data_IF_612971555998
#
_entry.id   IF_612971555998
#
_cell.length_a   1.000
_cell.length_b   1.000
_cell.length_c   1.000
_cell.angle_alpha   90.00
_cell.angle_beta   90.00
_cell.angle_gamma   90.00
#
_symmetry.space_group_name_H-M   'P 1'
#
loop_
_entity.id
_entity.type
_entity.pdbx_description
1 polymer ?
#
# COMPACT_ATOMS: atom_id res chain seq x y z
N UNK A 1 -24.20 33.11 -6.48
CA UNK A 1 -23.99 31.76 -6.65
C UNK A 1 -22.52 31.00 -7.16
N UNK A 2 -21.71 31.19 -7.74
CA UNK A 2 -20.51 30.82 -8.35
C UNK A 2 -19.92 30.55 -7.27
N UNK A 3 -19.53 31.82 -6.27
CA UNK A 3 -18.60 31.79 -5.34
C UNK A 3 -19.33 30.62 -4.12
N UNK A 4 -20.21 30.55 -3.88
CA UNK A 4 -20.69 29.70 -3.24
C UNK A 4 -20.33 28.05 -4.35
N UNK A 5 -20.45 27.72 -5.03
CA UNK A 5 -19.75 26.64 -5.64
C UNK A 5 -18.72 26.50 -6.09
N UNK A 6 -17.81 27.53 -5.79
CA UNK A 6 -16.39 27.00 -5.68
C UNK A 6 -16.15 26.71 -4.21
N UNK A 7 -16.40 27.06 -3.40
CA UNK A 7 -16.82 26.86 -1.59
C UNK A 7 -16.79 25.55 -1.87
N UNK A 8 -17.38 24.93 -2.47
CA UNK A 8 -18.14 23.92 -2.46
C UNK A 8 -17.23 22.26 -2.87
N UNK A 9 -16.56 23.04 -3.79
CA UNK A 9 -15.74 22.47 -4.84
C UNK A 9 -14.38 21.78 -3.94
N UNK A 10 -13.91 22.92 -3.56
CA UNK A 10 -12.81 22.93 -2.98
C UNK A 10 -13.30 22.06 -1.35
N UNK A 11 -14.23 21.92 -0.63
CA UNK A 11 -14.31 21.33 0.61
C UNK A 11 -14.22 19.77 0.02
N UNK A 12 -15.47 19.95 -0.79
CA UNK A 12 -14.92 18.15 -1.53
C UNK A 12 -13.80 17.91 -2.19
N UNK A 13 -13.03 18.63 -2.64
CA UNK A 13 -11.79 18.27 -2.51
C UNK A 13 -10.86 17.79 -1.73
N UNK A 14 -10.99 18.82 -0.17
CA UNK A 14 -9.95 18.89 0.81
C UNK A 14 -10.89 17.63 1.32
N UNK A 15 -11.87 17.05 1.55
CA UNK A 15 -12.20 16.00 1.76
C UNK A 15 -12.21 14.49 1.28
N UNK A 16 -11.78 14.34 0.31
CA UNK A 16 -11.62 13.60 -0.58
C UNK A 16 -9.67 13.15 -0.29
N UNK A 17 -8.90 14.53 -0.56
CA UNK A 17 -7.84 14.07 -0.10
C UNK A 17 -7.43 13.85 1.12
N UNK A 18 -8.34 14.24 2.15
CA UNK A 18 -8.14 13.58 3.66
C UNK A 18 -8.41 12.23 3.78
N UNK A 19 -9.71 11.57 3.04
CA UNK A 19 -9.81 10.35 2.87
C UNK A 19 -8.63 9.45 2.45
N UNK A 20 -7.82 10.10 1.26
CA UNK A 20 -6.73 9.24 0.85
C UNK A 20 -5.50 9.34 1.33
N UNK A 21 -5.68 10.23 2.82
CA UNK A 21 -4.58 10.38 3.32
C UNK A 21 -4.63 9.74 4.44
N UNK A 22 -5.83 9.62 4.82
CA UNK A 22 -6.12 8.31 5.75
C UNK A 22 -6.03 6.70 5.24
N UNK A 23 -6.33 6.56 4.18
CA UNK A 23 -6.03 5.21 3.76
C UNK A 23 -4.59 5.08 3.29
N UNK A 24 -3.44 5.92 3.09
CA UNK A 24 -2.10 5.75 3.11
C UNK A 24 -1.41 5.57 4.26
N UNK A 25 -2.15 6.02 5.81
CA UNK A 25 -1.51 6.06 6.64
C UNK A 25 -1.89 4.73 6.89
N UNK A 26 -3.32 4.09 6.97
CA UNK A 26 -3.62 2.82 7.17
C UNK A 26 -2.86 1.64 6.22
N UNK A 27 -2.50 2.06 5.07
CA UNK A 27 -1.59 0.85 4.71
C UNK A 27 -0.49 1.00 5.13
N UNK A 28 0.81 2.45 5.89
CA UNK A 28 1.57 2.40 6.02
C UNK A 28 1.85 1.29 7.41
N UNK A 29 0.67 1.11 8.72
CA UNK A 29 0.34 0.73 9.68
C UNK A 29 0.41 -0.85 9.22
N UNK A 30 -0.67 -1.15 8.35
CA UNK A 30 -1.03 -2.29 7.95
C UNK A 30 0.63 -3.06 7.28
N UNK A 31 1.25 -2.48 6.67
CA UNK A 31 2.50 -2.86 6.26
C UNK A 31 3.67 -3.24 7.37
N UNK A 32 3.88 -1.93 7.87
CA UNK A 32 3.95 -2.67 9.19
C UNK A 32 4.14 -3.39 10.39
N UNK A 33 2.88 -3.37 10.64
CA UNK A 33 2.01 -4.70 11.12
C UNK A 33 2.66 -5.33 11.01
N UNK A 34 2.38 -5.82 9.57
CA UNK A 34 2.39 -6.98 8.72
C UNK A 34 4.32 -7.57 9.03
N UNK A 35 4.83 -6.62 8.62
CA UNK A 35 6.40 -6.87 8.71
C UNK A 35 7.07 -7.03 10.53
N UNK A 36 6.27 -6.77 10.83
CA UNK A 36 6.65 -6.91 12.30
C UNK A 36 5.97 -8.25 12.75
N UNK A 37 4.96 -9.13 12.31
CA UNK A 37 4.45 -10.73 12.61
C UNK A 37 5.51 -11.47 12.07
N UNK A 38 6.47 -11.66 12.64
CA UNK A 38 7.09 -12.82 12.49
C UNK A 38 6.71 -14.18 12.25
N UNK A 39 5.33 -14.41 13.04
CA UNK A 39 4.29 -15.72 12.89
C UNK A 39 3.91 -15.95 11.77
N UNK A 40 3.27 -14.84 10.87
CA UNK A 40 2.54 -14.68 9.64
C UNK A 40 4.05 -15.19 8.58
N UNK A 41 5.04 -14.23 9.09
CA UNK A 41 5.88 -14.13 7.62
C UNK A 41 6.80 -15.72 7.65
N UNK A 42 6.73 -16.20 9.30
CA UNK A 42 7.04 -17.87 8.79
C UNK A 42 6.19 -18.90 8.15
N UNK A 43 5.00 -18.45 8.19
CA UNK A 43 3.86 -19.26 8.29
C UNK A 43 3.99 -19.59 6.25
N UNK A 44 4.03 -17.89 5.83
CA UNK A 44 4.27 -17.99 4.88
C UNK A 44 5.37 -18.38 3.59
N UNK A 45 6.11 -19.19 4.64
CA UNK A 45 7.21 -19.96 3.78
C UNK A 45 6.64 -21.13 3.27
N UNK A 46 5.52 -21.75 3.79
CA UNK A 46 5.11 -22.91 3.34
C UNK A 46 3.94 -23.04 2.07
N UNK A 47 4.01 -21.74 1.54
CA UNK A 47 3.12 -21.46 0.95
C UNK A 47 4.11 -21.15 -0.88
N UNK A 48 5.64 -21.18 -0.37
CA UNK A 48 6.25 -20.61 -1.75
C UNK A 48 7.17 -22.38 -1.91
N UNK A 49 6.10 -23.60 -2.21
CA UNK A 49 6.81 -24.87 -2.95
C UNK A 49 7.00 -24.71 -4.24
N UNK A 50 8.21 -24.17 -4.31
CA UNK A 50 8.60 -24.18 -6.14
C UNK A 50 10.11 -23.22 -6.64
N UNK A 51 9.70 -22.51 -7.87
CA UNK A 51 10.89 -21.99 -8.42
C UNK A 51 11.25 -20.64 -7.45
N UNK A 52 10.41 -20.08 -6.90
CA UNK A 52 10.23 -18.85 -5.16
C UNK A 52 10.99 -19.09 -4.36
N UNK A 53 11.47 -20.42 -4.23
CA UNK A 53 12.29 -20.95 -3.06
C UNK A 53 13.40 -20.21 -2.65
N UNK A 54 13.96 -19.86 -4.30
CA UNK A 54 15.29 -19.44 -4.33
C UNK A 54 15.65 -18.34 -3.75
N UNK A 55 13.93 -16.77 -3.40
CA UNK A 55 14.40 -15.78 -2.98
C UNK A 55 14.94 -15.88 -1.42
N UNK A 56 15.39 -15.00 -1.05
CA UNK A 56 16.39 -14.91 -0.03
C UNK A 56 15.24 -14.59 1.37
N UNK A 57 14.30 -14.11 0.99
CA UNK A 57 13.50 -13.64 1.76
C UNK A 57 12.21 -14.27 1.67
N UNK A 58 11.33 -14.43 2.85
CA UNK A 58 9.65 -14.66 2.09
C UNK A 58 8.52 -13.59 1.76
N UNK A 59 7.78 -14.41 0.73
CA UNK A 59 7.03 -13.79 0.02
C UNK A 59 6.76 -12.30 0.91
N UNK A 60 5.98 -13.19 2.05
CA UNK A 60 4.98 -11.89 2.83
C UNK A 60 6.16 -10.84 3.35
N UNK A 61 7.14 -10.76 3.21
CA UNK A 61 7.97 -9.91 3.87
C UNK A 61 8.16 -8.50 2.21
N UNK A 62 8.09 -9.03 1.47
CA UNK A 62 8.22 -8.48 0.00
C UNK A 62 7.00 -7.87 0.17
N UNK A 63 5.56 -8.46 -0.01
CA UNK A 63 4.54 -7.31 0.06
C UNK A 63 4.01 -6.43 1.59
N UNK A 64 4.98 -6.95 2.69
CA UNK A 64 4.60 -5.98 3.56
C UNK A 64 5.46 -4.66 3.55
N UNK A 65 6.86 -4.94 2.41
CA UNK A 65 7.09 -3.60 2.11
C UNK A 65 6.74 -2.62 1.09
N UNK A 66 5.75 -4.05 -0.09
CA UNK A 66 5.38 -3.11 -1.34
C UNK A 66 3.84 -2.64 -0.59
N UNK A 67 3.23 -2.97 0.41
CA UNK A 67 2.04 -2.17 1.11
C UNK A 67 2.43 -0.82 2.16
N UNK A 68 3.59 -1.24 2.56
CA UNK A 68 3.91 0.06 3.24
C UNK A 68 4.45 1.21 2.32
N UNK A 69 5.31 1.01 0.95
CA UNK A 69 5.56 1.82 0.28
C UNK A 69 4.46 2.43 -1.12
N UNK A 70 3.68 1.35 -0.89
CA UNK A 70 2.22 1.91 -1.59
C UNK A 70 1.65 3.29 -0.58
N UNK A 71 1.35 2.73 0.65
CA UNK A 71 0.84 4.01 1.48
C UNK A 71 1.69 5.08 1.76
N UNK A 72 2.93 5.09 1.90
CA UNK A 72 4.20 5.77 1.79
C UNK A 72 3.42 7.16 0.55
N UNK A 73 3.37 6.57 -0.76
CA UNK A 73 3.33 7.20 -1.59
C UNK A 73 1.79 7.92 -1.59
N UNK A 74 0.58 7.04 -1.31
CA UNK A 74 -0.85 7.77 -1.18
C UNK A 74 -0.90 8.79 0.18
N UNK A 75 0.17 8.49 1.28
CA UNK A 75 0.18 9.73 2.18
C UNK A 75 0.73 10.49 1.88
N UNK A 76 1.88 10.59 0.77
CA UNK A 76 2.30 11.87 0.45
C UNK A 76 1.69 12.48 -0.95
N UNK A 77 0.70 11.85 -1.20
CA UNK A 77 -0.12 12.17 -2.49
C UNK A 77 -1.45 13.11 -1.90
N UNK A 78 -1.95 12.95 -0.84
CA UNK A 78 -2.65 13.33 0.21
C UNK A 78 -2.16 14.69 0.37
N UNK A 79 -1.10 14.64 1.27
CA UNK A 79 -0.72 16.07 1.88
C UNK A 79 -0.56 16.77 0.77
N UNK A 80 -0.31 16.49 -0.38
CA UNK A 80 0.00 17.49 -1.48
C UNK A 80 -1.03 17.76 -1.96
N UNK A 81 -2.41 16.90 -2.05
CA UNK A 81 -3.56 17.68 -2.63
C UNK A 81 -4.12 18.32 -1.28
N UNK A 82 -3.93 18.09 -0.06
CA UNK A 82 -4.60 19.14 0.96
C UNK A 82 -4.00 20.68 0.77
N UNK A 83 -2.74 20.64 0.68
CA UNK A 83 -2.01 21.76 0.36
C UNK A 83 -2.49 22.15 -0.63
N UNK A 84 -2.35 21.38 -2.14
CA UNK A 84 -3.31 21.94 -3.10
C UNK A 84 -4.81 22.69 -3.34
N UNK A 85 -5.56 22.02 -2.34
CA UNK A 85 -6.60 22.89 -1.60
C UNK A 85 -6.56 23.91 -1.26
N UNK A 86 -5.80 24.58 -0.52
CA UNK A 86 -5.49 25.56 0.17
C UNK A 86 -5.15 26.85 -0.75
N UNK A 87 -4.25 26.57 -2.08
CA UNK A 87 -3.55 27.25 -2.88
C UNK A 87 -4.55 27.23 -4.31
N UNK A 88 -4.22 29.04 -5.10
CA UNK A 88 -5.46 28.98 -5.55
C UNK A 88 -4.44 29.20 -7.17
N UNK A 89 -3.77 28.39 -6.94
CA UNK A 89 -2.89 28.15 -8.66
C UNK A 89 -3.17 27.50 -9.28
N UNK A 90 -3.59 27.33 -11.08
CA UNK A 90 -4.06 26.77 -11.38
C UNK A 90 -2.92 25.82 -11.92
N UNK A 91 -1.65 26.03 -12.04
CA UNK A 91 -0.16 25.17 -12.00
C UNK A 91 -0.05 23.81 -11.33
N UNK A 92 -0.46 24.61 -10.26
CA UNK A 92 -0.20 23.27 -9.02
C UNK A 92 -1.14 22.58 -9.07
N UNK A 93 -2.59 22.61 -9.19
CA UNK A 93 -3.72 21.69 -9.48
C UNK A 93 -3.32 21.22 -10.61
N UNK A 94 -3.35 21.39 -11.64
CA UNK A 94 -2.61 20.60 -12.64
C UNK A 94 -1.48 19.74 -12.08
N UNK A 95 -0.40 19.92 -11.85
CA UNK A 95 0.46 18.90 -11.46
C UNK A 95 0.26 18.34 -10.66
N UNK A 96 -1.06 18.85 -9.99
CA UNK A 96 -1.33 17.48 -8.69
C UNK A 96 -2.40 17.03 -9.45
N UNK A 97 -2.81 16.85 -10.54
CA UNK A 97 -3.80 16.30 -11.15
C UNK A 97 -3.13 15.00 -12.18
N UNK A 98 -1.94 15.75 -12.43
CA UNK A 98 -0.96 14.58 -13.14
C UNK A 98 -0.27 13.60 -12.34
N UNK A 99 0.01 14.29 -10.80
CA UNK A 99 0.24 13.09 -10.10
C UNK A 99 -0.54 12.08 -9.88
N UNK A 100 -1.90 12.58 -9.44
CA UNK A 100 -3.10 11.28 -9.00
C UNK A 100 -3.06 10.36 -10.40
N UNK A 101 -2.93 11.40 -11.16
CA UNK A 101 -3.25 10.14 -12.67
C UNK A 101 -2.61 8.93 -12.52
N UNK A 102 -0.51 9.11 -12.40
CA UNK A 102 0.28 8.47 -12.23
C UNK A 102 -0.05 7.57 -11.42
N UNK A 103 -0.34 7.68 -10.23
CA UNK A 103 -0.53 6.84 -8.88
C UNK A 103 -1.69 6.17 -9.52
N UNK A 104 -2.69 6.62 -10.02
CA UNK A 104 -4.21 5.96 -10.43
C UNK A 104 -3.87 4.66 -11.22
N UNK A 105 -3.16 5.15 -12.17
CA UNK A 105 -2.88 3.69 -13.25
C UNK A 105 -1.80 3.02 -12.90
N UNK A 106 -0.64 3.58 -11.98
CA UNK A 106 0.25 2.63 -11.50
C UNK A 106 -0.55 1.74 -10.34
N UNK A 107 -1.30 1.94 -9.48
CA UNK A 107 -2.45 1.32 -8.29
C UNK A 107 -2.86 0.32 -9.55
N UNK A 108 -3.79 0.53 -9.86
CA UNK A 108 -4.60 -0.14 -11.27
C UNK A 108 -3.74 -1.41 -11.52
N UNK A 109 -2.46 -1.18 -12.32
CA UNK A 109 -1.63 -2.11 -12.74
C UNK A 109 -1.14 -3.30 -11.52
N UNK A 110 -0.55 -2.51 -10.39
CA UNK A 110 -0.72 -3.57 -9.26
C UNK A 110 -1.23 -4.39 -9.07
N UNK A 111 -2.62 -4.07 -8.68
CA UNK A 111 -3.61 -4.36 -8.33
C UNK A 111 -4.01 -5.30 -9.64
N UNK A 112 -4.13 -5.31 -10.63
CA UNK A 112 -4.89 -6.16 -11.52
C UNK A 112 -3.54 -7.81 -11.80
N UNK A 113 -2.46 -7.08 -11.70
CA UNK A 113 -1.38 -7.97 -11.70
C UNK A 113 -1.45 -8.82 -10.47
N UNK A 114 -1.46 -8.37 -9.12
CA UNK A 114 -1.86 -9.12 -7.76
C UNK A 114 -3.52 -9.59 -7.90
N UNK A 115 -4.62 -9.38 -8.14
CA UNK A 115 -5.57 -10.17 -8.56
C UNK A 115 -5.53 -11.41 -9.83
N UNK A 116 -4.88 -11.15 -10.63
CA UNK A 116 -4.84 -12.51 -11.71
C UNK A 116 -3.17 -13.49 -10.75
N UNK A 117 -2.79 -13.12 -9.95
CA UNK A 117 -1.53 -13.15 -9.26
C UNK A 117 -1.76 -15.28 -9.37
N UNK A 118 -2.77 -15.42 -8.56
CA UNK A 118 -3.17 -16.87 -8.19
C UNK A 118 -3.25 -17.66 -9.63
N UNK A 119 -4.02 -16.93 -10.44
CA UNK A 119 -4.31 -18.19 -11.66
C UNK A 119 -2.73 -18.03 -12.77
N UNK A 120 -2.31 -16.74 -12.83
CA UNK A 120 -0.90 -16.85 -13.53
C UNK A 120 0.31 -17.49 -12.65
N UNK A 121 0.26 -17.71 -11.72
CA UNK A 121 1.48 -18.09 -11.10
C UNK A 121 1.28 -19.40 -10.44
N UNK A 122 0.07 -19.95 -10.25
CA UNK A 122 -0.51 -21.50 -9.88
C UNK A 122 -0.60 -21.95 -8.01
N UNK A 123 -0.62 -20.73 -7.87
CA UNK A 123 -0.69 -20.81 -6.31
C UNK A 123 -1.54 -21.51 -5.43
N UNK A 124 -1.83 -22.40 -6.30
CA UNK A 124 -2.10 -23.49 -5.81
C UNK A 124 -0.92 -24.20 -4.91
N UNK A 125 -1.24 -24.14 -3.79
CA UNK A 125 0.20 -24.78 -2.71
C UNK A 125 -0.22 -26.45 -3.33
N UNK A 126 0.90 -27.06 -4.23
CA UNK A 126 0.88 -28.08 -4.53
C UNK A 126 1.34 -28.91 -3.26
N UNK A 127 0.31 -29.61 -3.22
CA UNK A 127 0.59 -30.63 -1.62
C UNK A 127 1.40 -31.42 -2.13
N UNK A 128 1.59 -32.12 -3.33
CA UNK A 128 2.67 -33.13 -2.92
C UNK A 128 4.02 -32.25 -2.79
N UNK A 129 3.74 -31.31 -3.92
CA UNK A 129 5.49 -30.61 -3.01
C UNK A 129 5.91 -30.10 -2.15
N UNK A 130 4.67 -29.70 -1.30
CA UNK A 130 4.80 -29.50 0.07
C UNK A 130 5.68 -30.52 1.12
N UNK A 131 4.45 -31.67 0.72
CA UNK A 131 5.14 -33.11 1.34
C UNK A 131 6.23 -33.72 1.10
N UNK A 132 6.50 -33.30 -0.28
CA UNK A 132 7.82 -33.87 -0.46
C UNK A 132 9.37 -32.50 0.28
N UNK A 133 8.82 -31.83 0.14
CA UNK A 133 9.60 -30.51 1.30
C UNK A 133 9.74 -30.80 2.25
N UNK A 134 8.89 -31.31 3.55
CA UNK A 134 8.12 -31.59 4.83
C UNK A 134 9.03 -33.14 5.06
N UNK A 135 9.26 -33.85 4.04
CA UNK A 135 10.12 -35.41 4.17
C UNK A 135 10.88 -35.29 4.13
N UNK A 136 11.83 -33.93 3.22
CA UNK A 136 13.00 -34.02 2.99
C UNK A 136 13.93 -32.70 4.04
N UNK A 137 12.82 -32.04 4.36
CA UNK A 137 13.73 -30.38 4.59
C UNK A 137 12.90 -30.59 6.70
N UNK A 138 12.23 -31.23 6.84
CA UNK A 138 12.16 -31.05 8.56
C UNK A 138 13.08 -31.52 9.44
N UNK A 139 13.06 -31.02 10.50
CA UNK A 139 14.19 -31.17 11.11
C UNK A 139 15.83 -31.54 10.71
N UNK A 140 15.79 -30.87 9.44
CA UNK A 140 17.44 -31.17 9.56
C UNK A 140 18.15 -29.73 9.28
N UNK A 141 19.61 -30.14 9.59
CA UNK A 141 20.56 -28.69 9.69
C UNK A 141 20.45 -27.91 8.94
N UNK A 142 20.25 -26.30 9.08
CA UNK A 142 20.03 -25.33 7.49
C UNK A 142 18.88 -25.12 7.66
N UNK A 143 17.77 -25.52 7.52
CA UNK A 143 16.23 -26.20 7.63
C UNK A 143 15.50 -25.65 8.56
N UNK A 144 16.62 -24.94 9.74
CA UNK A 144 15.48 -24.59 11.35
C UNK A 144 13.92 -23.78 11.12
N UNK A 145 14.24 -22.67 9.99
CA UNK A 145 13.23 -22.09 9.90
C UNK A 145 12.04 -22.49 9.02
N UNK A 146 11.89 -23.72 8.17
CA UNK A 146 11.43 -24.14 8.06
C UNK A 146 10.48 -25.08 8.70
N UNK A 147 11.28 -25.96 9.62
CA UNK A 147 10.53 -26.76 10.82
C UNK A 147 9.88 -25.90 11.52
N UNK A 148 10.27 -24.94 12.08
CA UNK A 148 9.65 -23.89 12.48
C UNK A 148 8.23 -23.32 11.92
N UNK A 149 8.14 -23.35 10.62
CA UNK A 149 7.03 -23.08 10.26
C UNK A 149 5.94 -23.62 10.28
N UNK A 150 6.50 -25.69 9.85
CA UNK A 150 5.62 -26.47 10.13
C UNK A 150 5.16 -26.46 12.05
N UNK A 151 6.13 -26.49 12.06
CA UNK A 151 5.56 -26.74 14.04
C UNK A 151 4.55 -25.38 13.88
N UNK A 152 5.06 -24.15 13.70
CA UNK A 152 3.56 -23.04 13.59
C UNK A 152 2.35 -23.75 13.44
N UNK A 153 2.06 -24.30 11.83
CA UNK A 153 0.93 -24.33 11.42
C UNK A 153 0.16 -25.60 11.99
N UNK A 154 1.51 -26.56 12.40
CA UNK A 154 0.30 -27.73 13.28
C UNK A 154 -0.04 -27.16 14.75
N UNK A 155 0.67 -26.18 15.52
CA UNK A 155 -0.23 -25.67 16.79
C UNK A 155 -0.64 -24.39 16.49
N UNK A 156 -0.86 -24.16 15.16
CA UNK A 156 -1.79 -22.71 14.90
C UNK A 156 -3.28 -23.40 14.60
N UNK A 157 -3.34 -24.41 13.54
CA UNK A 157 -4.29 -25.02 12.77
C UNK A 157 -5.11 -26.10 13.82
N UNK A 158 -4.40 -26.62 14.75
CA UNK A 158 -4.24 -27.81 15.40
C UNK A 158 -4.64 -29.33 14.25
N UNK A 159 -3.83 -29.17 13.50
CA UNK A 159 -3.25 -30.25 12.40
C UNK A 159 -1.96 -30.92 12.52
N UNK A 160 -1.76 -31.77 11.47
CA UNK A 160 -0.54 -32.83 11.39
C UNK A 160 -0.47 -32.81 9.90
N UNK A 161 1.20 -32.92 9.73
CA UNK A 161 1.70 -32.79 8.61
C UNK A 161 0.98 -32.09 7.58
N UNK A 162 1.14 -32.40 5.97
CA UNK A 162 0.37 -31.52 5.24
C UNK A 162 -0.74 -31.86 4.65
N UNK A 163 -1.37 -33.37 4.83
CA UNK A 163 -2.34 -34.54 4.09
C UNK A 163 -2.59 -34.84 5.56
N UNK A 164 -1.40 -35.45 5.86
CA UNK A 164 -1.68 -36.52 7.09
C UNK A 164 -0.58 -36.69 8.04
N UNK A 165 -0.95 -37.03 9.32
CA UNK A 165 0.71 -37.15 10.13
C UNK A 165 1.10 -38.41 9.72
N UNK A 166 1.04 -39.35 8.93
CA UNK A 166 1.55 -40.51 8.32
C UNK A 166 2.89 -39.72 7.52
N UNK A 167 2.94 -38.75 7.14
CA UNK A 167 4.00 -38.43 6.31
C UNK A 167 5.28 -38.23 6.93
N UNK A 168 5.65 -38.48 8.36
CA UNK A 168 6.53 -38.24 9.33
C UNK A 168 7.36 -39.85 8.98
N UNK A 169 6.14 -41.10 9.03
CA UNK A 169 6.94 -41.85 9.04
C UNK A 169 8.06 -42.47 7.76
N UNK A 170 8.23 -41.31 7.05
CA UNK A 170 8.69 -41.70 5.39
C UNK A 170 9.40 -40.37 5.63
N UNK A 171 9.96 -39.77 6.60
CA UNK A 171 10.65 -38.48 6.42
C UNK A 171 12.11 -39.05 7.07
N UNK A 172 12.87 -38.27 6.44
CA UNK A 172 14.60 -37.97 6.85
C UNK A 172 14.72 -37.67 7.97
N UNK A 173 13.76 -37.06 9.08
CA UNK A 173 14.05 -36.63 10.14
C UNK A 173 13.57 -37.51 11.13
N UNK A 174 13.01 -38.67 10.91
CA UNK A 174 12.30 -40.26 11.82
C UNK A 174 13.18 -41.14 11.38
N UNK A 175 14.14 -41.24 9.84
CA UNK A 175 15.04 -42.04 10.10
C UNK A 175 16.10 -41.40 10.54
N UNK A 176 16.77 -40.68 10.71
CA UNK A 176 18.10 -40.39 11.18
C UNK A 176 18.44 -40.61 12.42
N UNK A 177 19.86 -41.50 12.71
CA UNK A 177 20.14 -41.90 13.69
C UNK A 177 19.99 -41.15 14.98
N UNK A 178 20.07 -40.02 14.69
CA UNK A 178 20.40 -39.02 15.95
C UNK A 178 18.79 -38.49 16.50
N UNK A 179 18.27 -39.27 15.52
CA UNK A 179 16.87 -37.80 15.84
C UNK A 179 16.38 -38.76 16.98
N UNK A 180 14.99 -38.06 17.84
CA UNK A 180 14.80 -38.53 18.87
C UNK A 180 13.42 -39.15 18.70
N UNK A 181 13.68 -40.84 19.61
CA UNK A 181 12.49 -41.56 19.23
C UNK A 181 10.80 -41.45 19.84
N UNK A 182 10.32 -40.28 18.83
CA UNK A 182 9.41 -39.86 18.61
C UNK A 182 8.40 -40.25 17.14
N UNK A 183 7.83 -40.58 17.03
CA UNK A 183 6.83 -41.11 15.86
C UNK A 183 6.28 -39.85 15.14
N UNK A 184 6.20 -38.86 15.68
CA UNK A 184 5.40 -37.58 15.56
C UNK A 184 6.30 -36.02 16.38
N UNK A 185 6.25 -34.96 15.89
CA UNK A 185 6.45 -33.84 16.38
C UNK A 185 5.47 -33.89 17.36
N UNK A 186 6.41 -33.22 18.12
CA UNK A 186 5.48 -32.81 19.39
C UNK A 186 4.59 -31.86 19.49
N UNK A 187 4.42 -30.68 18.18
CA UNK A 187 3.44 -29.80 18.14
C UNK A 187 2.54 -30.80 17.37
N UNK A 188 2.27 -31.97 16.85
CA UNK A 188 0.89 -32.29 16.49
C UNK A 188 0.33 -33.13 17.84
N UNK A 189 0.93 -33.12 18.89
CA UNK A 189 0.05 -33.46 19.86
C UNK A 189 -0.76 -32.34 20.33
N UNK A 190 -1.66 -33.09 21.39
CA UNK A 190 -2.63 -31.70 21.75
C UNK A 190 -2.04 -31.43 23.11
N UNK A 191 -1.58 -29.57 23.20
CA UNK A 191 -0.50 -29.13 23.96
C UNK A 191 -1.32 -28.86 25.45
N UNK A 192 -0.90 -28.63 26.61
CA UNK A 192 -1.21 -28.14 27.60
C UNK A 192 -1.40 -26.31 27.40
N UNK A 193 0.19 -26.50 26.87
CA UNK A 193 0.27 -25.07 27.01
C UNK A 193 -0.06 -24.21 25.38
N UNK A 194 -1.12 -24.80 24.64
CA UNK A 194 -1.68 -24.12 23.32
C UNK A 194 -2.32 -23.11 23.50
N UNK A 195 -2.37 -21.82 24.77
CA UNK A 195 -2.64 -20.56 24.72
C UNK A 195 -1.25 -19.82 24.84
N UNK A 196 -0.32 -20.17 24.77
CA UNK A 196 1.04 -19.94 24.71
C UNK A 196 1.63 -19.53 23.12
N UNK A 197 1.93 -17.94 22.85
CA UNK A 197 2.12 -17.13 21.64
C UNK A 197 3.23 -18.42 20.97
N UNK A 198 4.14 -19.05 21.64
CA UNK A 198 5.56 -19.65 21.10
C UNK A 198 5.49 -21.02 21.96
N UNK A 199 4.07 -21.76 21.73
CA UNK A 199 3.85 -23.04 21.92
C UNK A 199 4.66 -23.78 20.81
N UNK A 200 4.65 -23.19 19.65
CA UNK A 200 5.47 -24.23 18.74
C UNK A 200 6.91 -24.08 19.01
N UNK A 201 7.28 -23.42 19.51
CA UNK A 201 8.75 -23.79 20.14
C UNK A 201 9.55 -24.37 21.25
N UNK A 202 8.59 -24.65 22.00
CA UNK A 202 8.04 -25.05 23.30
C UNK A 202 6.77 -26.38 23.26
N UNK A 203 6.72 -27.10 22.46
CA UNK A 203 5.15 -27.75 22.51
C UNK A 203 5.47 -28.50 23.94
N UNK A 204 4.15 -28.56 25.46
CA UNK A 204 4.24 -28.84 26.15
C UNK A 204 2.54 -29.94 25.38
N UNK A 205 3.61 -31.48 25.28
CA UNK A 205 2.14 -32.93 25.31
C UNK A 205 1.28 -32.48 26.42
N UNK A 206 0.09 -32.69 26.25
CA UNK A 206 -1.02 -33.33 27.73
C UNK A 206 -0.33 -34.81 28.48
N UNK A 207 -0.25 -35.65 27.18
CA UNK A 207 0.43 -36.79 27.38
C UNK A 207 1.36 -37.02 26.39
N UNK A 208 2.32 -36.74 26.37
CA UNK A 208 3.50 -37.18 25.79
C UNK A 208 3.32 -39.11 25.44
N UNK A 209 3.43 -39.86 25.82
CA UNK A 209 3.57 -41.28 25.91
C UNK A 209 2.47 -41.80 24.93
N UNK A 210 0.98 -41.45 25.19
CA UNK A 210 -0.16 -41.74 24.56
C UNK A 210 -0.22 -40.85 22.73
N UNK A 211 0.41 -39.72 22.92
CA UNK A 211 0.21 -38.94 21.96
C UNK A 211 1.73 -39.85 20.72
N UNK A 212 2.75 -39.98 21.50
CA UNK A 212 3.60 -41.03 20.44
C UNK A 212 3.66 -42.51 20.27
N UNK A 213 2.07 -43.06 20.74
CA UNK A 213 2.35 -44.47 20.45
C UNK A 213 1.65 -44.93 18.91
N UNK A 214 2.34 -46.16 18.71
CA UNK A 214 1.89 -46.07 17.13
C UNK A 214 1.02 -46.95 16.30
N UNK A 215 0.30 -47.63 18.11
CA UNK A 215 -1.73 -47.83 17.50
C UNK A 215 -2.09 -46.81 17.41
N UNK A 216 -3.12 -46.74 16.22
CA UNK A 216 -4.13 -45.69 16.74
C UNK A 216 -4.70 -45.67 17.39
N UNK A 217 -5.52 -46.41 18.21
CA UNK A 217 -6.30 -46.58 19.04
C UNK A 217 -5.66 -45.98 20.45
N UNK A 218 -4.46 -45.88 20.72
CA UNK A 218 -3.95 -45.34 21.38
C UNK A 218 -3.30 -43.72 21.55
N UNK A 219 -3.48 -43.48 20.53
CA UNK A 219 -2.91 -42.13 20.12
C UNK A 219 -4.84 -41.02 19.63
N UNK A 220 -5.49 -42.12 20.20
CA UNK A 220 -7.12 -41.00 19.68
C UNK A 220 -7.12 -40.54 20.88
N UNK A 221 -7.56 -38.80 20.03
CA UNK A 221 -7.71 -37.98 21.19
C UNK A 221 -6.57 -36.63 21.44
N UNK A 222 -5.36 -37.63 21.58
CA UNK A 222 -3.79 -36.97 22.04
C UNK A 222 -3.20 -36.48 21.02
N UNK A 223 -3.42 -37.05 19.89
CA UNK A 223 -2.59 -36.66 18.94
C UNK A 223 -3.80 -35.62 17.69
N UNK A 224 -3.46 -35.09 16.71
CA UNK A 224 -4.15 -34.13 15.75
C UNK A 224 -3.64 -35.33 14.46
N UNK A 225 -5.25 -35.56 13.43
CA UNK A 225 -4.69 -36.70 12.51
C UNK A 225 -4.96 -35.78 11.19
N UNK A 226 -5.74 -34.94 10.83
CA UNK A 226 -6.18 -34.05 10.09
C UNK A 226 -4.67 -33.03 9.46
N UNK A 227 -4.89 -33.01 8.07
CA UNK A 227 -3.71 -32.28 7.75
C UNK A 227 -3.32 -30.37 7.37
N UNK A 228 -2.47 -29.79 7.69
CA UNK A 228 -2.51 -28.63 7.82
C UNK A 228 -2.97 -27.78 6.23
N UNK A 229 -3.37 -28.63 4.84
CA UNK A 229 -2.67 -28.09 3.53
C UNK A 229 -4.75 -27.43 3.46
N UNK A 230 -5.33 -27.96 4.27
CA UNK A 230 -6.80 -27.05 3.89
C UNK A 230 -7.02 -25.80 4.86
N UNK A 231 -6.32 -25.79 5.95
CA UNK A 231 -6.19 -24.60 6.69
C UNK A 231 -5.49 -23.88 6.28
N UNK A 232 -4.14 -23.81 6.15
CA UNK A 232 -2.95 -23.49 5.10
C UNK A 232 -3.76 -22.77 4.07
N UNK A 233 -4.53 -22.94 3.20
CA UNK A 233 -5.10 -22.46 1.91
C UNK A 233 -6.07 -21.63 2.32
N UNK A 234 -7.18 -21.94 3.53
CA UNK A 234 -8.51 -21.60 3.88
C UNK A 234 -7.17 -19.91 4.20
N UNK A 235 -6.52 -20.20 5.22
CA UNK A 235 -5.79 -18.61 5.94
C UNK A 235 -5.49 -17.84 4.92
N UNK A 236 -4.56 -18.51 3.99
CA UNK A 236 -4.08 -17.73 2.72
C UNK A 236 -5.20 -16.89 2.09
N UNK A 237 -5.92 -17.59 1.63
CA UNK A 237 -7.13 -16.61 0.38
C UNK A 237 -7.70 -15.78 1.32
N UNK A 238 -8.45 -15.79 2.64
CA UNK A 238 -8.87 -15.15 3.55
C UNK A 238 -8.03 -13.79 3.38
N UNK A 239 -6.82 -13.94 4.11
CA UNK A 239 -5.78 -12.80 3.88
C UNK A 239 -5.30 -12.27 2.57
N UNK A 240 -5.70 -13.10 1.41
CA UNK A 240 -5.28 -12.22 0.07
C UNK A 240 -6.74 -11.77 -0.28
N UNK A 241 -7.61 -12.08 0.03
CA UNK A 241 -8.94 -11.80 -0.58
C UNK A 241 -8.93 -10.36 0.52
N UNK A 242 -8.86 -10.08 2.05
CA UNK A 242 -8.58 -8.84 2.50
C UNK A 242 -7.73 -7.72 2.13
N UNK A 243 -6.28 -8.09 1.29
CA UNK A 243 -5.39 -7.24 0.46
C UNK A 243 -6.30 -7.37 -0.68
N UNK A 244 -6.92 -7.56 -1.66
CA UNK A 244 -7.44 -7.17 -2.94
C UNK A 244 -8.67 -6.13 -2.86
N UNK A 245 -9.29 -6.61 -1.06
CA UNK A 245 -10.72 -5.66 -0.86
C UNK A 245 -10.20 -4.08 -0.27
N UNK A 246 -8.71 -4.14 -0.09
CA UNK A 246 -7.86 -2.93 0.90
C UNK A 246 -7.45 -2.00 -0.78
N UNK A 247 -7.46 -2.64 -1.92
CA UNK A 247 -6.27 -2.34 -2.80
C UNK A 247 -7.68 -1.91 -3.86
N UNK A 248 -9.19 -2.38 -3.64
CA UNK A 248 -10.27 -1.96 -4.65
C UNK A 248 -10.63 -0.64 -4.02
N UNK A 249 -10.52 -0.58 -2.46
CA UNK A 249 -10.84 0.67 -1.78
C UNK A 249 -9.97 1.85 -1.84
N UNK A 250 -8.91 1.54 -1.86
CA UNK A 250 -8.11 2.32 -2.48
C UNK A 250 -8.21 3.07 -3.83
N UNK A 251 -8.19 2.66 -4.66
CA UNK A 251 -8.45 2.69 -6.02
C UNK A 251 -9.96 3.33 -6.29
N UNK A 252 -10.72 2.73 -5.24
CA UNK A 252 -11.52 3.84 -5.37
C UNK A 252 -12.02 5.37 -5.01
N UNK A 253 -10.95 5.62 -3.65
CA UNK A 253 -10.59 7.04 -2.93
C UNK A 253 -9.47 8.08 -4.26
N UNK A 254 -8.87 7.33 -4.62
CA UNK A 254 -8.28 7.92 -5.53
C UNK A 254 -9.12 8.34 -6.91
N UNK A 255 -9.82 7.44 -7.06
CA UNK A 255 -10.79 7.95 -8.05
C UNK A 255 -11.73 9.05 -7.96
N UNK A 256 -12.34 8.87 -6.78
CA UNK A 256 -13.04 10.37 -6.40
C UNK A 256 -12.02 11.99 -6.02
N UNK A 257 -10.85 11.44 -5.83
CA UNK A 257 -10.02 12.03 -5.79
C UNK A 257 -9.58 13.00 -7.08
N UNK A 258 -9.65 12.00 -8.20
CA UNK A 258 -9.22 12.43 -9.46
C UNK A 258 -10.77 13.24 -10.00
N UNK A 259 -11.65 13.04 -9.79
CA UNK A 259 -13.06 13.52 -10.10
C UNK A 259 -12.83 15.06 -9.51
N UNK A 260 -12.69 14.79 -8.29
CA UNK A 260 -12.69 16.18 -7.27
C UNK A 260 -11.75 17.23 -7.99
N UNK A 261 -10.37 16.51 -8.56
CA UNK A 261 -9.66 17.46 -8.63
C UNK A 261 -9.97 17.92 -10.24
N UNK A 262 -10.44 17.17 -11.21
CA UNK A 262 -11.08 17.78 -12.45
C UNK A 262 -12.66 18.87 -12.53
N UNK A 263 -13.55 18.47 -11.17
CA UNK A 263 -14.17 19.38 -10.96
C UNK A 263 -13.50 20.81 -10.47
N UNK A 264 -12.16 20.57 -9.73
CA UNK A 264 -12.12 22.25 -9.80
C UNK A 264 -11.01 22.40 -10.54
N UNK A 265 -10.54 22.12 -11.56
CA UNK A 265 -9.86 22.60 -12.82
C UNK A 265 -10.81 23.42 -13.77
N UNK A 266 -11.61 22.52 -14.00
CA UNK A 266 -12.59 22.96 -14.53
C UNK A 266 -13.31 23.96 -14.01
N UNK A 267 -13.63 24.54 -12.70
CA UNK A 267 -13.90 25.84 -12.22
C UNK A 267 -13.30 26.92 -12.21
N UNK A 268 -11.73 26.67 -11.88
CA UNK A 268 -10.74 27.82 -11.58
C UNK A 268 -9.92 27.94 -12.83
N UNK A 269 -11.22 27.41 -14.30
CA UNK A 269 -10.30 27.68 -15.18
C UNK A 269 -11.24 28.20 -16.30
N UNK A 270 -12.43 27.78 -15.68
CA UNK A 270 -13.82 28.73 -16.22
C UNK A 270 -13.73 30.29 -15.82
N UNK A 271 -13.62 30.36 -14.06
CA UNK A 271 -13.33 31.81 -13.88
C UNK A 271 -12.05 32.78 -14.07
N UNK A 272 -11.14 31.80 -14.24
CA UNK A 272 -10.23 32.67 -14.99
C UNK A 272 -10.09 33.11 -16.59
N UNK A 273 -10.98 32.41 -17.04
CA UNK A 273 -11.44 32.71 -18.84
C UNK A 273 -12.36 34.13 -18.70
N UNK A 274 -13.61 33.95 -17.53
CA UNK A 274 -14.79 34.80 -16.84
C UNK A 274 -13.44 36.31 -16.85
N UNK A 275 -12.74 36.01 -16.28
CA UNK A 275 -12.29 37.60 -16.06
C UNK A 275 -11.14 37.80 -16.68
N UNK A 276 -10.04 37.19 -17.52
CA UNK A 276 -9.99 37.22 -18.87
C UNK A 276 -10.81 38.12 -19.60
N UNK A 277 -12.12 38.05 -19.98
CA UNK A 277 -12.86 38.52 -20.77
C UNK A 277 -13.14 39.63 -20.29
N UNK A 278 -13.65 40.19 -19.16
CA UNK A 278 -13.72 40.99 -18.06
C UNK A 278 -13.05 42.15 -18.24
N UNK A 279 -11.57 41.88 -18.54
CA UNK A 279 -10.23 42.93 -18.45
C UNK A 279 -10.22 42.97 -19.63
N UNK A 280 -10.49 42.53 -20.94
CA UNK A 280 -10.41 42.70 -22.23
C UNK A 280 -11.38 43.81 -22.84
N UNK A 281 -13.08 43.57 -22.20
CA UNK A 281 -14.30 44.04 -22.63
C UNK A 281 -13.52 45.20 -21.94
N UNK A 282 -13.41 45.58 -20.52
CA UNK A 282 -13.24 47.10 -20.02
C UNK A 282 -12.04 47.58 -19.95
N UNK A 283 -10.72 47.08 -20.91
CA UNK A 283 -9.73 48.02 -21.75
C UNK A 283 -10.35 48.51 -23.01
N UNK A 284 -10.99 47.82 -24.01
CA UNK A 284 -11.73 47.90 -25.17
C UNK A 284 -13.10 49.36 -25.12
N UNK A 285 -13.56 49.55 -23.73
CA UNK A 285 -14.55 50.57 -23.65
C UNK A 285 -14.05 51.89 -23.43
N UNK A 286 -12.55 51.64 -22.53
CA UNK A 286 -11.73 52.85 -22.49
C UNK A 286 -11.04 53.51 -23.73
N UNK A 287 -10.53 53.00 -24.73
CA UNK A 287 -10.26 53.03 -26.16
C UNK A 287 -11.56 53.92 -27.10
N UNK A 288 -12.41 53.92 -26.64
CA UNK A 288 -13.64 54.30 -27.63
C UNK A 288 -13.59 55.90 -26.88
N UNK A 289 -13.75 55.96 -25.62
CA UNK A 289 -14.11 57.31 -24.97
C UNK A 289 -13.11 57.88 -24.82
N UNK A 290 -12.17 58.54 -25.44
CA UNK A 290 -11.07 59.22 -25.75
C UNK A 290 -11.62 60.46 -27.44
N UNK A 291 -11.73 61.35 -27.13
CA UNK A 291 -11.85 62.33 -27.84
C UNK A 291 -11.19 62.32 -28.61
N UNK A 292 -11.12 62.27 -29.93
CA UNK A 292 -9.71 63.04 -30.79
C UNK A 292 -9.63 64.47 -30.73
N UNK A 293 -9.10 65.05 -29.83
CA UNK A 293 -8.15 66.21 -29.82
C UNK A 293 -7.83 66.70 -31.36
N UNK A 294 -8.18 67.55 -32.31
CA UNK A 294 -7.51 67.90 -33.36
C UNK A 294 -6.49 68.57 -33.31
N UNK A 295 -5.21 67.80 -33.34
CA UNK A 295 -3.75 69.02 -33.28
C UNK A 295 -3.94 69.37 -34.80
N UNK A 296 -3.75 71.11 -34.47
CA UNK A 296 -3.39 72.04 -35.18
C UNK A 296 -2.53 71.83 -35.48
N UNK A 297 -1.44 71.84 -37.12
CA UNK A 297 -0.02 71.82 -37.62
C UNK A 297 0.48 73.47 -37.08
N UNK A 298 1.37 73.63 -36.91
CA UNK A 298 2.23 74.74 -36.60
C UNK A 298 4.24 74.43 -36.40
N UNK A 299 4.64 74.38 -37.66
CA UNK A 299 6.05 74.58 -37.76
C UNK A 299 7.09 75.07 -37.01
N UNK A 300 8.64 74.85 -37.08
CA UNK A 300 9.48 74.39 -35.58
C UNK A 300 9.98 75.70 -35.33
N UNK A 301 10.72 76.32 -34.51
CA UNK A 301 11.78 76.84 -33.35
C UNK A 301 12.34 76.06 -32.36
N UNK A 302 13.46 75.97 -32.56
CA UNK A 302 14.65 75.58 -31.45
C UNK A 302 14.45 76.07 -30.55
N UNK A 303 14.52 75.54 -28.97
CA UNK A 303 15.52 75.59 -27.95
C UNK A 303 15.55 74.31 -26.76
N UNK A 304 16.81 74.23 -26.82
CA UNK A 304 17.24 73.44 -25.47
C UNK A 304 17.05 73.90 -24.44
N UNK A 305 16.46 72.56 -23.83
CA UNK A 305 16.69 72.44 -22.11
C UNK A 305 16.48 70.99 -21.66
N UNK A 306 17.19 70.45 -20.68
CA UNK A 306 17.38 69.44 -20.04
C UNK A 306 16.77 69.69 -18.58
N UNK A 307 15.68 68.84 -18.21
CA UNK A 307 15.09 69.31 -17.23
C UNK A 307 14.59 67.37 -16.60
N UNK A 308 15.41 66.39 -16.24
CA UNK A 308 15.30 65.56 -15.20
C UNK A 308 14.03 65.12 -15.25
N UNK A 309 14.90 63.38 -14.95
CA UNK A 309 13.91 62.35 -14.86
C UNK A 309 12.91 62.68 -13.08
N UNK A 310 11.69 62.70 -13.14
CA UNK A 310 10.96 62.48 -12.37
C UNK A 310 9.85 61.18 -11.99
N UNK A 311 10.40 60.51 -11.30
CA UNK A 311 10.02 59.27 -11.23
C UNK A 311 9.19 59.36 -10.47
N UNK A 312 7.70 58.66 -10.72
CA UNK A 312 6.44 58.16 -10.01
C UNK A 312 6.91 57.48 -8.59
N UNK A 313 6.13 57.63 -7.37
CA UNK A 313 6.28 57.30 -5.98
C UNK A 313 5.66 55.47 -6.38
N UNK A 314 5.02 55.29 -7.54
CA UNK A 314 4.53 54.48 -7.64
C UNK A 314 5.63 52.74 -7.71
N UNK A 315 6.73 53.13 -7.76
CA UNK A 315 7.97 52.29 -8.28
C UNK A 315 9.00 51.79 -7.04
N UNK A 316 8.68 52.52 -5.86
CA UNK A 316 9.32 52.22 -4.76
C UNK A 316 8.50 51.21 -3.68
N UNK A 317 7.51 50.62 -3.82
CA UNK A 317 6.28 50.16 -3.16
C UNK A 317 6.32 49.05 -3.92
N UNK A 318 7.06 48.46 -4.59
CA UNK A 318 6.78 46.85 -5.24
C UNK A 318 8.26 46.16 -5.30
N UNK A 319 9.33 46.43 -4.75
CA UNK A 319 10.59 45.57 -4.58
C UNK A 319 10.90 45.90 -2.92
N UNK A 320 10.77 44.88 -2.44
CA UNK A 320 11.50 44.74 -0.94
C UNK A 320 12.94 44.40 -1.65
N UNK A 321 14.15 45.49 -1.52
CA UNK A 321 15.02 45.36 -1.39
C UNK A 321 15.54 45.65 -0.24
N UNK A 322 15.94 44.38 0.43
CA UNK A 322 16.43 44.50 1.69
C UNK A 322 18.45 44.92 1.57
N UNK A 323 18.57 45.85 1.93
CA UNK A 323 20.12 46.02 2.07
C UNK A 323 20.89 46.03 3.48
N UNK A 324 21.50 45.08 3.81
CA UNK A 324 22.15 44.53 4.97
C UNK A 324 23.17 46.34 4.94
N UNK A 325 22.90 46.51 7.21
CA UNK A 325 23.85 47.33 7.07
C UNK A 325 24.18 47.14 9.03
#
# INVERSE_FOLDING_TARGET
MAVLSLLGSKAILAVCNFLLLACGFFLITGGMLLLLDNEKILLSRLLTSGPLSTMPQPFLFYIGIGIASVGLILTSTGILGCWASCMHSYYMLTAYFLIIMVVLVGECAVYATAWAWPNCLGLDVDPEALTKALQRNYGNAGQEQFTAAIDLAQTLFNCCGVESANEYDTSLWRLQPLSPSLAIPLTCCKLENYNASKAYLNPQPINKTLCQALEPNRHEGYRHLEGCNDHLQQWYRRHFLLFLGTGLAAVLVEFLVLLSTILMCTRIYKHNLEVKENVRNSTQSKTVSTPAQTFQRRTPTTAYTNETYAMSNSFRQNYKLVDRI
#
